data_IF_257936808991
#
_entry.id   IF_257936808991
#
_cell.length_a   1.000
_cell.length_b   1.000
_cell.length_c   1.000
_cell.angle_alpha   90.00
_cell.angle_beta   90.00
_cell.angle_gamma   90.00
#
_symmetry.space_group_name_H-M   'P 1'
#
loop_
_entity.id
_entity.type
_entity.pdbx_description
1 polymer ?
#
# COMPACT_ATOMS: atom_id res chain seq x y z
N UNK A 1 -13.89 -36.91 39.32
CA UNK A 1 -15.03 -36.39 38.48
C UNK A 1 -14.37 -35.66 37.47
N UNK A 2 -14.28 -36.08 36.37
CA UNK A 2 -13.91 -35.21 34.77
C UNK A 2 -15.10 -34.15 34.34
N UNK A 3 -14.35 -32.81 34.30
CA UNK A 3 -14.94 -31.84 33.92
C UNK A 3 -14.84 -31.78 32.78
N UNK A 4 -15.94 -31.94 31.81
CA UNK A 4 -15.91 -31.93 30.70
C UNK A 4 -16.17 -30.11 30.22
N UNK A 5 -15.10 -29.42 29.70
CA UNK A 5 -15.37 -28.14 29.10
C UNK A 5 -15.30 -28.62 27.82
N UNK A 6 -17.08 -27.80 27.33
CA UNK A 6 -17.63 -27.26 26.18
C UNK A 6 -16.99 -26.31 25.63
N UNK A 7 -16.38 -26.45 24.51
CA UNK A 7 -15.68 -25.44 23.54
C UNK A 7 -16.77 -24.81 23.33
N UNK A 8 -16.90 -23.22 23.19
CA UNK A 8 -17.32 -22.06 22.68
C UNK A 8 -16.98 -21.76 21.71
N UNK A 9 -17.75 -22.49 20.50
CA UNK A 9 -17.74 -21.62 19.10
C UNK A 9 -18.03 -20.26 19.02
N UNK A 10 -16.92 -19.77 18.85
CA UNK A 10 -17.23 -17.61 18.41
C UNK A 10 -17.54 -18.24 17.28
N UNK A 11 -18.92 -17.64 16.96
CA UNK A 11 -19.20 -17.44 15.79
C UNK A 11 -18.64 -16.22 15.17
N UNK A 12 -17.70 -16.61 14.41
CA UNK A 12 -17.45 -15.21 13.10
C UNK A 12 -18.03 -14.77 12.51
N UNK A 13 -18.00 -13.47 12.80
CA UNK A 13 -19.23 -12.47 12.03
C UNK A 13 -18.73 -12.23 10.72
N UNK A 14 -19.22 -12.54 9.83
CA UNK A 14 -19.16 -12.97 8.42
C UNK A 14 -19.15 -10.95 8.28
N UNK A 15 -18.06 -10.06 7.79
CA UNK A 15 -18.35 -9.04 7.12
C UNK A 15 -19.14 -8.63 6.21
N UNK A 16 -20.11 -7.70 6.09
CA UNK A 16 -20.82 -7.38 5.03
C UNK A 16 -20.25 -7.30 3.75
N UNK A 17 -20.57 -8.15 2.13
CA UNK A 17 -20.37 -8.01 1.52
C UNK A 17 -19.41 -6.66 1.33
N UNK A 18 -18.55 -5.99 0.64
CA UNK A 18 -18.25 -4.73 0.24
C UNK A 18 -18.99 -4.35 -0.93
N UNK A 19 -19.40 -2.77 -0.55
CA UNK A 19 -20.10 -2.75 -1.95
C UNK A 19 -19.04 -2.89 -3.24
N UNK A 20 -19.65 -3.52 -4.11
CA UNK A 20 -19.27 -3.57 -5.77
C UNK A 20 -18.88 -2.12 -6.31
N UNK A 21 -17.93 -1.96 -6.89
CA UNK A 21 -17.56 -0.62 -7.43
C UNK A 21 -18.25 -0.27 -8.55
N UNK A 22 -18.91 0.90 -8.41
CA UNK A 22 -20.09 1.13 -9.43
C UNK A 22 -19.10 1.05 -10.83
N UNK A 23 -19.70 0.51 -11.83
CA UNK A 23 -19.57 -0.04 -13.45
C UNK A 23 -19.13 1.02 -14.47
N UNK A 24 -18.68 1.97 -13.78
CA UNK A 24 -18.40 3.57 -14.41
C UNK A 24 -16.93 4.29 -14.07
N UNK A 25 -16.28 3.76 -14.61
CA UNK A 25 -15.20 4.67 -14.98
C UNK A 25 -14.08 5.51 -13.49
N UNK A 26 -14.88 5.33 -12.58
CA UNK A 26 -14.00 6.06 -11.48
C UNK A 26 -13.06 5.04 -10.77
N UNK A 27 -11.98 5.15 -12.02
CA UNK A 27 -10.27 4.34 -10.74
C UNK A 27 -10.17 4.57 -9.46
N UNK A 28 -10.62 3.55 -8.75
CA UNK A 28 -10.62 4.10 -7.20
C UNK A 28 -9.13 4.16 -7.12
N UNK A 29 -7.65 4.20 -7.63
CA UNK A 29 -6.66 4.80 -7.44
C UNK A 29 -6.84 6.23 -8.15
N UNK A 30 -7.57 7.11 -7.84
CA UNK A 30 -7.95 8.54 -8.71
C UNK A 30 -7.76 9.24 -7.14
N UNK A 31 -8.06 9.01 -5.76
CA UNK A 31 -7.66 9.64 -4.88
C UNK A 31 -6.80 8.56 -3.84
N UNK A 32 -6.58 9.06 -2.84
CA UNK A 32 -6.13 7.97 -1.57
C UNK A 32 -7.49 7.32 -0.81
N UNK A 33 -8.16 8.76 -0.59
CA UNK A 33 -9.82 8.21 -0.22
C UNK A 33 -10.58 7.33 -0.52
N UNK A 34 -10.44 7.61 -1.94
CA UNK A 34 -11.21 6.35 -2.76
C UNK A 34 -10.53 4.96 -2.73
N UNK A 35 -9.06 4.87 -2.75
CA UNK A 35 -8.38 3.88 -2.45
C UNK A 35 -8.03 2.72 -0.97
N UNK A 36 -8.25 4.11 -0.13
CA UNK A 36 -7.96 3.32 1.36
C UNK A 36 -8.58 2.68 1.74
N UNK A 37 -10.35 2.54 1.90
CA UNK A 37 -11.20 1.84 2.29
C UNK A 37 -10.75 0.24 1.36
N UNK A 38 -10.55 0.01 0.44
CA UNK A 38 -9.89 -1.03 0.17
C UNK A 38 -8.36 -1.67 0.60
N UNK A 39 -7.66 -0.87 0.68
CA UNK A 39 -5.74 -1.55 1.42
C UNK A 39 -6.23 -1.74 2.95
N UNK A 40 -7.07 -0.65 3.27
CA UNK A 40 -6.88 -0.80 4.84
C UNK A 40 -7.64 -1.94 5.29
N UNK A 41 -8.67 -2.31 4.91
CA UNK A 41 -8.61 -4.05 5.60
C UNK A 41 -7.99 -5.25 5.26
N UNK A 42 -7.43 -5.18 3.84
CA UNK A 42 -5.98 -6.11 3.38
C UNK A 42 -4.64 -5.92 4.81
N UNK A 43 -4.67 -4.56 4.92
CA UNK A 43 -3.65 -4.37 5.66
C UNK A 43 -3.89 -4.81 6.99
N UNK A 44 -5.20 -4.44 7.79
CA UNK A 44 -5.64 -4.89 9.07
C UNK A 44 -5.33 -6.66 9.06
N UNK A 45 -6.13 -7.29 7.97
CA UNK A 45 -5.61 -8.67 7.97
C UNK A 45 -4.33 -8.91 8.30
N UNK A 46 -3.56 -8.17 7.16
CA UNK A 46 -2.06 -8.82 7.21
C UNK A 46 -1.38 -8.52 8.84
N UNK A 47 -1.14 -7.36 9.71
CA UNK A 47 -1.31 -7.18 10.66
C UNK A 47 -1.80 -7.57 12.00
N UNK A 48 -3.37 -7.84 12.05
CA UNK A 48 -4.40 -8.24 13.29
C UNK A 48 -4.02 -9.59 12.66
N UNK A 49 -4.02 -10.40 11.62
CA UNK A 49 -4.67 -11.31 11.52
C UNK A 49 -3.53 -12.41 12.36
N UNK A 50 -4.08 -12.97 13.28
CA UNK A 50 -3.46 -13.96 14.67
C UNK A 50 -3.08 -15.02 13.87
N UNK A 51 -1.28 -14.96 13.84
CA UNK A 51 -0.42 -16.09 13.39
C UNK A 51 -0.04 -16.56 14.68
N UNK A 52 -1.09 -17.08 15.56
CA UNK A 52 -1.67 -17.99 16.89
C UNK A 52 -1.00 -19.04 16.70
N UNK A 53 -1.22 -19.79 15.24
CA UNK A 53 0.06 -21.09 15.05
C UNK A 53 1.11 -20.88 13.64
N UNK A 54 1.81 -21.18 14.39
CA UNK A 54 3.24 -21.07 13.50
C UNK A 54 3.51 -22.65 12.87
N UNK A 55 3.19 -23.64 12.85
CA UNK A 55 2.71 -25.08 12.01
C UNK A 55 1.68 -24.01 11.06
N UNK A 56 0.95 -23.70 11.21
CA UNK A 56 -0.25 -23.31 10.12
C UNK A 56 -0.04 -22.06 9.24
N UNK A 57 0.31 -22.24 8.28
CA UNK A 57 0.69 -20.97 7.31
C UNK A 57 -0.90 -20.13 7.02
N UNK A 58 -1.14 -18.65 7.23
CA UNK A 58 -2.33 -18.18 7.18
C UNK A 58 -3.22 -19.22 5.82
N UNK A 59 -4.00 -19.17 5.47
CA UNK A 59 -4.63 -19.41 4.78
C UNK A 59 -5.33 -17.92 3.77
N UNK A 60 -4.31 -17.02 2.94
CA UNK A 60 -4.83 -16.05 2.73
C UNK A 60 -5.99 -16.38 1.79
N UNK A 61 -7.04 -15.92 2.42
CA UNK A 61 -8.54 -16.72 1.48
C UNK A 61 -8.58 -15.48 -0.22
N UNK A 62 -8.59 -16.90 -0.72
CA UNK A 62 -7.80 -16.46 -1.92
C UNK A 62 -9.18 -15.02 -2.59
N UNK A 63 -9.96 -15.13 -2.03
CA UNK A 63 -11.36 -14.31 -2.63
C UNK A 63 -11.00 -12.36 -1.88
N UNK A 64 -10.08 -12.52 -1.09
CA UNK A 64 -9.44 -10.92 -0.78
C UNK A 64 -8.14 -11.16 -1.34
N UNK A 65 -7.27 -11.88 -1.85
CA UNK A 65 -6.21 -11.62 -3.07
C UNK A 65 -7.06 -11.23 -4.16
N UNK A 66 -8.16 -12.29 -4.66
CA UNK A 66 -8.63 -12.30 -6.19
C UNK A 66 -8.90 -10.74 -5.89
N UNK A 67 -10.01 -10.43 -5.25
CA UNK A 67 -10.57 -8.66 -5.53
C UNK A 67 -9.29 -7.33 -5.89
N UNK A 68 -8.67 -8.10 -4.45
CA UNK A 68 -6.95 -6.76 -5.09
C UNK A 68 -6.21 -6.72 -5.82
N UNK A 69 -5.98 -8.14 -6.48
CA UNK A 69 -5.26 -7.78 -7.87
C UNK A 69 -5.96 -8.40 -8.99
N UNK A 70 -7.69 -8.55 -9.04
CA UNK A 70 -8.31 -8.65 -10.06
C UNK A 70 -8.98 -7.28 -10.83
N UNK A 71 -8.94 -6.43 -9.12
CA UNK A 71 -8.87 -4.49 -9.71
C UNK A 71 -7.92 -4.00 -10.48
N UNK A 72 -6.70 -4.68 -10.05
CA UNK A 72 -4.91 -4.23 -10.16
C UNK A 72 -4.64 -4.49 -11.77
N UNK A 73 -5.03 -5.99 -11.90
CA UNK A 73 -4.77 -6.82 -12.94
C UNK A 73 -5.81 -6.14 -14.42
N UNK A 74 -7.16 -5.86 -14.42
CA UNK A 74 -7.63 -5.64 -15.39
C UNK A 74 -7.65 -4.13 -15.83
N UNK A 75 -6.39 -3.23 -15.24
CA UNK A 75 -5.75 -2.22 -15.71
C UNK A 75 -4.59 -3.10 -16.52
N UNK A 76 -4.37 -3.90 -16.60
CA UNK A 76 -2.74 -4.38 -17.25
C UNK A 76 -3.12 -5.52 -18.66
N UNK A 77 -3.26 -5.17 -19.70
CA UNK A 77 -3.29 -6.31 -20.24
C UNK A 77 -4.79 -6.42 -20.83
N UNK A 78 -4.59 -6.89 -22.45
CA UNK A 78 -5.72 -7.35 -23.44
C UNK A 78 -5.38 -8.67 -23.33
N UNK A 79 -6.85 -9.94 -23.18
CA UNK A 79 -6.16 -11.27 -23.14
C UNK A 79 -5.62 -11.97 -24.63
N UNK A 80 -4.44 -12.35 -25.21
CA UNK A 80 -4.18 -13.04 -26.20
C UNK A 80 -4.10 -14.71 -25.82
N UNK A 81 -5.66 -14.75 -25.94
CA UNK A 81 -5.43 -16.60 -26.02
C UNK A 81 -4.48 -17.31 -26.84
N UNK A 82 -3.34 -18.21 -26.44
CA UNK A 82 -3.00 -19.07 -26.68
C UNK A 82 -3.00 -20.76 -25.52
N UNK A 83 -4.12 -21.04 -25.61
CA UNK A 83 -4.36 -22.46 -25.71
C UNK A 83 -3.37 -23.56 -25.82
N UNK A 84 -2.60 -24.03 -24.61
CA UNK A 84 -1.32 -25.00 -24.74
C UNK A 84 -2.10 -26.22 -23.84
N UNK A 85 -2.48 -27.00 -24.52
CA UNK A 85 -3.06 -28.66 -23.89
C UNK A 85 -2.05 -29.33 -23.53
N UNK A 86 -1.27 -29.31 -21.89
CA UNK A 86 -0.07 -29.99 -21.85
C UNK A 86 -0.08 -31.46 -20.37
N UNK A 87 -0.11 -32.26 -21.09
CA UNK A 87 -0.32 -34.06 -20.54
C UNK A 87 0.40 -33.97 -19.01
N UNK A 88 -0.41 -34.29 -17.79
CA UNK A 88 -0.64 -34.28 -16.60
C UNK A 88 0.52 -35.81 -16.61
N UNK A 89 1.80 -35.87 -16.34
CA UNK A 89 2.36 -36.67 -16.14
C UNK A 89 2.69 -37.26 -14.46
N UNK A 90 2.22 -38.41 -14.44
CA UNK A 90 2.78 -39.36 -12.74
C UNK A 90 3.89 -39.00 -12.37
N UNK A 91 4.23 -38.14 -11.15
CA UNK A 91 4.88 -38.27 -10.34
C UNK A 91 5.41 -39.56 -9.28
N UNK A 92 6.42 -40.51 -9.93
CA UNK A 92 7.02 -40.97 -9.19
C UNK A 92 7.31 -40.50 -7.46
N UNK A 93 7.17 -41.31 -6.36
CA UNK A 93 7.69 -40.97 -5.08
C UNK A 93 8.78 -41.42 -4.99
N UNK A 94 9.93 -40.44 -5.19
CA UNK A 94 11.54 -40.58 -5.02
C UNK A 94 12.07 -40.54 -3.31
N UNK A 95 12.62 -41.53 -2.55
CA UNK A 95 12.57 -41.10 -1.71
C UNK A 95 13.92 -40.13 -1.25
N UNK A 96 13.58 -38.97 -0.66
CA UNK A 96 14.58 -38.10 -0.85
C UNK A 96 15.54 -38.73 0.73
N UNK A 97 16.68 -39.03 0.27
CA UNK A 97 17.87 -39.45 1.36
C UNK A 97 17.89 -37.86 2.17
N UNK A 98 18.08 -38.24 4.19
CA UNK A 98 18.47 -37.36 5.28
C UNK A 98 19.32 -36.52 4.75
N UNK A 99 19.31 -35.13 3.97
CA UNK A 99 20.64 -34.02 3.88
C UNK A 99 20.45 -33.89 4.94
N UNK A 100 22.25 -34.75 5.52
CA UNK A 100 23.22 -34.01 6.36
C UNK A 100 23.09 -32.21 6.49
N UNK A 101 22.15 -31.37 6.94
CA UNK A 101 22.65 -29.73 6.63
C UNK A 101 23.76 -29.58 7.35
N UNK A 102 24.69 -29.02 6.46
CA UNK A 102 26.23 -28.61 7.32
C UNK A 102 25.97 -27.65 8.17
N UNK A 103 26.12 -27.69 9.22
CA UNK A 103 26.52 -26.54 10.24
C UNK A 103 26.42 -25.15 9.95
N UNK A 104 25.46 -24.55 9.37
CA UNK A 104 25.62 -23.35 8.22
C UNK A 104 26.41 -22.62 9.29
N UNK A 105 27.79 -22.23 9.56
CA UNK A 105 28.45 -21.67 10.67
C UNK A 105 27.92 -20.25 10.25
N UNK A 106 26.61 -19.84 11.34
CA UNK A 106 26.06 -18.79 11.39
C UNK A 106 27.88 -17.32 11.98
N UNK A 107 28.25 -17.56 11.01
CA UNK A 107 29.44 -15.97 11.42
C UNK A 107 29.13 -14.71 10.75
N UNK A 108 27.98 -14.73 9.68
CA UNK A 108 27.55 -13.72 9.12
C UNK A 108 26.21 -13.34 9.34
N UNK A 109 25.73 -13.10 10.79
CA UNK A 109 24.22 -12.81 11.11
C UNK A 109 23.52 -12.23 9.97
N UNK A 110 22.75 -12.37 9.79
CA UNK A 110 21.72 -11.97 8.81
C UNK A 110 20.65 -11.03 9.16
N UNK A 111 21.14 -11.03 10.46
CA UNK A 111 20.86 -9.38 11.34
C UNK A 111 20.95 -7.95 10.40
N UNK A 112 19.78 -7.38 10.44
CA UNK A 112 19.96 -6.06 9.93
C UNK A 112 21.79 -5.12 10.73
N UNK A 113 22.31 -4.63 10.59
CA UNK A 113 23.05 -4.15 10.94
C UNK A 113 22.62 -2.75 12.03
N UNK A 114 22.75 -2.50 13.10
CA UNK A 114 22.55 -1.41 13.98
C UNK A 114 22.44 0.08 13.26
N UNK A 115 23.27 -0.19 12.15
CA UNK A 115 23.36 0.84 11.80
C UNK A 115 21.67 0.97 10.25
N UNK A 116 21.59 0.02 9.78
CA UNK A 116 20.47 -0.13 9.15
C UNK A 116 19.70 0.38 9.33
N UNK A 117 19.31 -0.69 11.33
CA UNK A 117 18.16 -0.50 11.73
C UNK A 117 17.30 0.65 12.24
N UNK A 118 18.89 1.89 12.51
CA UNK A 118 18.54 3.70 12.94
C UNK A 118 18.18 4.27 11.46
N UNK A 119 18.22 3.88 10.31
CA UNK A 119 17.10 4.55 8.96
C UNK A 119 15.92 3.75 9.13
N UNK A 120 15.87 2.55 9.66
CA UNK A 120 14.47 1.92 10.04
C UNK A 120 13.65 2.67 10.81
N UNK A 121 14.18 3.87 11.60
CA UNK A 121 13.22 4.53 12.92
C UNK A 121 13.94 4.06 14.15
N UNK A 122 14.26 3.19 14.14
CA UNK A 122 14.95 2.36 15.49
C UNK A 122 16.16 3.45 16.44
N UNK A 123 15.85 3.88 17.55
CA UNK A 123 16.14 4.14 18.32
C UNK A 123 16.79 3.80 19.61
N UNK A 124 18.04 3.23 19.97
CA UNK A 124 18.99 2.19 20.65
C UNK A 124 18.50 2.15 22.43
N UNK A 125 17.85 4.31 22.46
CA UNK A 125 17.30 4.08 23.33
C UNK A 125 15.72 3.94 23.52
N UNK A 126 15.40 3.36 22.63
CA UNK A 126 14.02 2.75 22.91
C UNK A 126 13.59 2.27 23.42
N UNK A 127 12.08 1.96 23.12
CA UNK A 127 11.89 0.69 23.22
C UNK A 127 11.84 -0.48 22.44
N UNK A 128 11.65 -1.87 23.39
CA UNK A 128 12.58 -3.53 22.52
C UNK A 128 11.14 -3.30 21.02
N UNK A 129 9.79 -2.92 21.74
CA UNK A 129 8.90 -3.30 20.27
C UNK A 129 9.39 -2.33 19.23
N UNK A 130 9.82 -1.19 19.61
CA UNK A 130 10.65 -0.39 18.38
C UNK A 130 11.64 -1.21 17.44
N UNK A 131 12.06 -2.17 17.81
CA UNK A 131 13.27 -2.73 17.08
C UNK A 131 12.71 -3.89 16.46
N UNK A 132 11.91 -4.58 17.02
CA UNK A 132 11.31 -5.85 15.96
C UNK A 132 10.57 -4.68 15.09
N UNK A 133 9.61 -4.08 14.85
CA UNK A 133 8.94 -3.39 13.80
C UNK A 133 10.10 -2.79 12.87
N UNK A 134 10.94 -2.20 13.70
CA UNK A 134 12.11 -2.12 12.46
C UNK A 134 13.36 -3.28 11.75
N UNK A 135 13.40 -4.09 12.51
CA UNK A 135 13.49 -5.28 12.00
C UNK A 135 12.62 -6.05 10.85
N UNK A 136 11.43 -6.04 10.74
CA UNK A 136 10.23 -6.18 10.40
C UNK A 136 10.32 -5.61 9.32
N UNK A 137 10.29 -4.07 8.94
CA UNK A 137 10.40 -3.59 7.74
C UNK A 137 11.62 -3.47 7.00
N UNK A 138 12.51 -3.86 7.85
CA UNK A 138 14.09 -3.87 7.20
C UNK A 138 14.08 -5.33 6.59
N UNK A 139 13.39 -6.08 7.18
CA UNK A 139 13.22 -7.40 6.29
C UNK A 139 12.10 -7.35 5.21
N UNK A 140 11.05 -6.37 5.63
CA UNK A 140 10.29 -6.51 3.96
C UNK A 140 10.51 -5.40 2.93
N UNK A 141 11.32 -4.76 3.26
CA UNK A 141 12.22 -3.42 2.60
C UNK A 141 13.13 -4.20 1.65
N UNK A 142 13.46 -5.64 1.65
CA UNK A 142 14.84 -6.52 1.40
C UNK A 142 14.37 -6.90 -0.12
N UNK A 143 16.02 -6.94 -0.64
CA UNK A 143 15.63 -7.88 -2.14
C UNK A 143 15.16 -9.07 -2.14
N UNK A 144 14.03 -9.63 -3.02
CA UNK A 144 13.54 -10.75 -3.25
C UNK A 144 14.23 -12.21 -2.96
N UNK A 145 15.38 -11.93 -3.14
CA UNK A 145 16.25 -13.07 -3.53
C UNK A 145 16.58 -13.31 -1.93
N UNK A 146 16.60 -12.38 -0.37
CA UNK A 146 17.00 -12.89 0.55
C UNK A 146 15.83 -13.68 1.04
N UNK A 147 16.69 -14.56 1.81
CA UNK A 147 15.20 -15.58 2.45
C UNK A 147 14.89 -14.73 4.33
N UNK A 148 13.60 -14.54 3.92
CA UNK A 148 12.85 -13.74 5.22
C UNK A 148 11.98 -14.73 5.83
N UNK A 149 11.04 -14.33 7.42
CA UNK A 149 10.45 -15.03 8.05
C UNK A 149 9.22 -14.81 7.43
N UNK A 150 8.56 -15.58 7.57
CA UNK A 150 7.10 -15.79 6.79
C UNK A 150 5.86 -14.61 7.22
N UNK A 151 6.07 -14.15 9.02
CA UNK A 151 5.21 -12.89 8.65
C UNK A 151 5.85 -11.83 7.84
N UNK A 152 6.89 -11.28 7.68
CA UNK A 152 7.74 -10.45 7.32
C UNK A 152 7.17 -10.53 5.22
N UNK A 153 7.55 -11.90 4.97
CA UNK A 153 7.07 -12.18 3.31
C UNK A 153 5.41 -11.28 2.64
N UNK A 154 4.64 -11.80 3.87
CA UNK A 154 3.68 -10.60 3.12
C UNK A 154 3.61 -9.52 3.06
N UNK A 155 4.01 -9.20 3.78
CA UNK A 155 4.50 -7.29 3.64
C UNK A 155 5.48 -6.94 2.67
N UNK A 156 6.26 -7.89 2.40
CA UNK A 156 7.25 -7.73 1.07
C UNK A 156 6.38 -8.18 -0.10
N UNK A 157 5.56 -9.12 -0.61
CA UNK A 157 4.71 -9.51 -1.13
C UNK A 157 4.03 -8.02 -1.93
N UNK A 158 3.11 -7.42 -1.01
CA UNK A 158 2.56 -6.24 -0.59
C UNK A 158 3.78 -5.29 -1.43
N UNK A 159 4.20 -4.59 -1.15
CA UNK A 159 5.48 -3.73 -1.57
C UNK A 159 5.75 -3.86 -3.03
N UNK A 160 6.10 -5.62 -3.26
CA UNK A 160 6.10 -5.47 -4.66
C UNK A 160 5.14 -5.89 -5.75
N UNK A 161 4.22 -6.25 -5.39
CA UNK A 161 3.06 -6.28 -6.16
C UNK A 161 2.26 -5.18 -6.19
N UNK A 162 2.21 -4.36 -5.19
CA UNK A 162 0.76 -3.03 -4.68
C UNK A 162 1.75 -1.49 -4.81
N UNK A 163 2.28 -1.82 -3.86
CA UNK A 163 3.43 -0.08 -3.56
C UNK A 163 4.16 0.12 -4.98
N UNK A 164 5.55 -0.12 -5.02
CA UNK A 164 6.02 -0.42 -5.94
C UNK A 164 5.74 0.49 -7.06
N UNK A 165 4.62 -0.80 -7.85
CA UNK A 165 4.10 -0.25 -8.79
C UNK A 165 3.13 1.19 -8.85
N UNK A 166 2.82 1.64 -7.93
CA UNK A 166 1.81 2.66 -7.56
C UNK A 166 3.12 4.12 -7.37
N UNK A 167 4.00 3.50 -7.06
CA UNK A 167 5.08 4.64 -7.00
C UNK A 167 5.89 4.69 -7.83
N UNK A 168 5.78 3.78 -8.99
CA UNK A 168 6.31 3.78 -10.56
C UNK A 168 6.06 4.57 -11.02
N UNK A 169 6.67 5.91 -11.61
CA UNK A 169 6.74 6.46 -12.63
C UNK A 169 5.84 5.76 -13.98
N UNK A 170 4.63 5.81 -14.61
CA UNK A 170 4.39 5.52 -15.69
C UNK A 170 5.48 6.21 -16.66
N UNK A 171 6.27 5.11 -17.38
CA UNK A 171 7.43 5.17 -17.99
C UNK A 171 6.38 5.76 -19.66
N UNK A 172 6.14 6.81 -20.09
CA UNK A 172 5.88 7.37 -21.14
C UNK A 172 6.22 6.75 -22.42
N UNK A 173 5.93 5.34 -22.88
CA UNK A 173 5.64 4.99 -23.83
C UNK A 173 5.83 5.60 -24.87
N UNK A 174 6.84 6.21 -25.13
CA UNK A 174 6.99 7.25 -26.57
C UNK A 174 8.64 7.80 -26.49
N UNK A 175 9.21 7.41 -27.35
CA UNK A 175 11.06 7.79 -27.82
C UNK A 175 10.90 8.93 -27.86
N UNK A 176 10.58 10.31 -27.66
CA UNK A 176 10.73 11.64 -27.60
C UNK A 176 11.95 12.28 -26.64
N UNK A 177 13.12 12.01 -27.33
CA UNK A 177 14.36 12.52 -26.35
C UNK A 177 14.18 14.32 -26.42
N UNK A 178 13.30 14.81 -25.87
CA UNK A 178 12.52 16.32 -25.34
C UNK A 178 13.56 16.38 -24.12
N UNK A 179 14.85 17.22 -23.92
CA UNK A 179 15.11 18.18 -22.91
C UNK A 179 14.57 18.29 -21.92
N UNK A 180 14.64 17.67 -20.91
CA UNK A 180 13.49 17.74 -19.45
C UNK A 180 13.34 19.28 -19.15
N UNK A 181 12.61 19.79 -18.79
CA UNK A 181 12.42 20.93 -17.80
C UNK A 181 12.68 20.39 -16.33
N UNK A 182 13.04 21.41 -15.76
CA UNK A 182 13.49 21.37 -14.50
C UNK A 182 12.32 21.62 -13.70
N UNK A 183 11.23 21.23 -13.21
CA UNK A 183 9.86 20.78 -12.36
C UNK A 183 8.94 19.71 -12.95
N UNK A 184 9.59 18.64 -12.14
CA UNK A 184 9.23 17.33 -12.38
C UNK A 184 8.03 17.45 -11.59
N UNK A 185 6.79 17.37 -12.22
CA UNK A 185 5.15 16.65 -11.52
C UNK A 185 6.17 15.14 -10.67
N UNK A 186 4.92 14.84 -9.29
CA UNK A 186 5.48 13.44 -8.58
C UNK A 186 5.08 13.12 -9.63
N UNK A 187 6.10 12.21 -9.96
CA UNK A 187 6.04 10.68 -10.67
C UNK A 187 5.52 9.79 -10.04
N UNK A 188 4.59 9.23 -10.46
CA UNK A 188 3.56 8.13 -9.47
C UNK A 188 1.86 8.43 -9.57
N UNK A 189 1.31 7.54 -9.17
CA UNK A 189 -0.28 7.74 -9.15
C UNK A 189 -0.25 7.91 -7.72
N UNK A 190 0.44 7.05 -6.56
CA UNK A 190 0.32 7.63 -5.13
C UNK A 190 1.03 8.91 -4.78
N UNK A 191 2.45 9.60 -5.49
CA UNK A 191 2.85 10.58 -5.50
C UNK A 191 1.68 11.55 -5.92
N UNK A 192 1.09 11.55 -6.53
CA UNK A 192 -0.10 12.96 -7.06
C UNK A 192 -1.10 12.68 -6.00
N UNK A 193 -1.44 11.54 -5.81
CA UNK A 193 -2.50 11.87 -4.68
C UNK A 193 -2.18 12.22 -3.02
N UNK A 194 -1.38 11.87 -2.93
CA UNK A 194 -0.41 12.34 -1.63
C UNK A 194 -0.34 13.89 -1.94
N UNK A 195 0.15 14.48 -3.16
CA UNK A 195 0.04 15.48 -3.51
C UNK A 195 -1.42 16.47 -3.01
N UNK A 196 -1.96 15.82 -4.02
CA UNK A 196 -3.37 16.50 -3.75
C UNK A 196 -4.21 15.98 -2.15
N UNK A 197 -3.53 15.29 -1.06
CA UNK A 197 -3.61 15.18 0.03
C UNK A 197 -2.85 16.29 0.81
N UNK A 198 -2.18 16.90 0.65
CA UNK A 198 -1.01 17.63 1.28
C UNK A 198 -1.35 19.19 0.65
N UNK A 199 -1.41 19.15 -0.22
CA UNK A 199 -1.99 20.63 -0.94
C UNK A 199 -3.41 21.06 -0.15
N UNK A 200 -3.29 22.00 0.48
CA UNK A 200 -4.87 22.81 0.81
C UNK A 200 -5.45 22.86 -0.24
N UNK A 201 -6.78 23.13 -0.12
CA UNK A 201 -7.86 23.47 -1.20
C UNK A 201 -7.62 24.96 -0.97
N UNK A 202 -6.26 25.54 -1.31
CA UNK A 202 -6.40 27.04 -1.35
C UNK A 202 -7.49 27.41 -2.43
N UNK A 203 -8.65 27.86 -2.06
CA UNK A 203 -9.83 28.08 -2.57
C UNK A 203 -9.45 28.98 -3.56
N UNK A 204 -9.29 28.52 -5.10
CA UNK A 204 -9.20 29.63 -6.46
C UNK A 204 -9.81 30.12 -5.52
N UNK A 205 -9.70 31.83 -5.10
CA UNK A 205 -10.67 32.51 -4.74
C UNK A 205 -10.61 33.36 -6.42
N UNK A 206 -11.09 32.94 -7.16
CA UNK A 206 -11.77 33.17 -8.13
C UNK A 206 -11.94 34.82 -8.55
N UNK A 207 -11.46 35.80 -8.32
CA UNK A 207 -11.78 37.27 -8.22
C UNK A 207 -11.54 37.04 -9.79
N UNK A 208 -12.43 36.48 -10.66
CA UNK A 208 -13.52 37.28 -11.32
C UNK A 208 -13.73 38.52 -11.38
N UNK A 209 -13.20 39.78 -11.72
CA UNK A 209 -13.59 40.69 -12.24
C UNK A 209 -14.88 40.89 -12.69
N UNK A 210 -16.31 41.79 -11.84
CA UNK A 210 -17.13 41.52 -12.77
C UNK A 210 -17.26 42.38 -14.13
N UNK A 211 -17.09 41.80 -15.24
CA UNK A 211 -17.09 41.89 -16.39
C UNK A 211 -18.68 42.17 -17.00
N UNK A 212 -18.99 43.51 -16.46
CA UNK A 212 -20.50 44.08 -16.81
C UNK A 212 -19.96 44.14 -18.90
N UNK A 213 -21.33 43.45 -19.13
CA UNK A 213 -21.80 43.96 -20.53
C UNK A 213 -21.12 42.44 -21.66
N UNK A 214 -21.77 41.44 -21.57
CA UNK A 214 -22.42 41.11 -22.85
C UNK A 214 -23.67 39.96 -22.89
N UNK A 215 -24.32 40.47 -23.01
CA UNK A 215 -25.91 39.95 -22.92
C UNK A 215 -26.11 39.35 -24.60
N UNK A 216 -25.77 38.47 -24.51
CA UNK A 216 -26.04 37.24 -25.85
C UNK A 216 -26.37 35.54 -25.38
N UNK A 217 -27.83 35.41 -25.73
CA UNK A 217 -28.27 33.92 -25.03
C UNK A 217 -27.80 33.16 -25.95
N UNK A 218 -27.23 32.26 -25.51
CA UNK A 218 -26.77 30.56 -25.50
C UNK A 218 -27.44 29.37 -24.85
N UNK A 219 -27.92 28.53 -25.21
CA UNK A 219 -28.39 27.66 -23.62
C UNK A 219 -27.47 26.14 -24.02
N UNK A 220 -26.71 26.24 -23.61
CA UNK A 220 -25.65 24.86 -23.32
C UNK A 220 -26.13 24.26 -21.72
N UNK A 221 -26.61 23.28 -22.07
CA UNK A 221 -27.33 22.50 -21.20
C UNK A 221 -26.06 21.52 -20.24
N UNK A 222 -25.94 21.92 -19.39
CA UNK A 222 -25.58 20.54 -18.62
C UNK A 222 -24.63 19.91 -18.34
N UNK A 223 -23.43 19.79 -18.33
CA UNK A 223 -22.51 18.74 -18.39
C UNK A 223 -21.14 19.31 -17.06
N UNK A 224 -21.44 20.11 -16.15
CA UNK A 224 -20.66 20.62 -15.16
C UNK A 224 -21.08 20.45 -13.57
N UNK A 225 -20.46 19.28 -13.11
CA UNK A 225 -21.58 18.63 -11.96
C UNK A 225 -20.69 17.76 -10.74
N UNK A 226 -19.69 17.03 -11.43
CA UNK A 226 -18.77 15.67 -10.96
C UNK A 226 -17.42 15.93 -10.26
N UNK A 227 -17.19 17.01 -10.32
CA UNK A 227 -15.80 17.69 -9.28
C UNK A 227 -15.81 18.38 -8.02
N UNK A 228 -17.00 18.26 -7.45
CA UNK A 228 -17.26 19.25 -5.97
C UNK A 228 -17.57 17.79 -5.24
N UNK A 229 -17.28 17.04 -5.63
CA UNK A 229 -17.90 16.24 -4.37
C UNK A 229 -16.22 15.56 -3.92
N UNK A 230 -15.26 16.37 -3.91
CA UNK A 230 -14.20 15.80 -3.01
C UNK A 230 -14.81 16.76 -1.76
N UNK A 231 -15.90 16.08 -1.18
CA UNK A 231 -16.44 16.45 0.60
C UNK A 231 -14.58 16.98 0.89
N UNK A 232 -14.77 18.15 1.52
CA UNK A 232 -13.86 19.20 2.29
C UNK A 232 -13.33 18.20 3.82
N UNK A 233 -12.62 17.56 3.20
CA UNK A 233 -11.78 16.54 4.33
C UNK A 233 -11.18 17.80 5.00
N UNK A 234 -11.87 17.17 6.57
CA UNK A 234 -11.35 17.96 7.53
C UNK A 234 -9.64 17.91 7.83
N UNK A 235 -9.29 18.79 8.26
CA UNK A 235 -7.66 18.84 8.69
C UNK A 235 -7.29 17.74 9.51
N UNK A 236 -8.27 17.20 10.57
CA UNK A 236 -7.86 15.89 11.36
C UNK A 236 -7.78 14.76 10.69
N UNK A 237 -8.94 14.41 9.82
CA UNK A 237 -9.09 13.16 8.69
C UNK A 237 -7.76 13.27 7.82
N UNK A 238 -7.60 14.37 7.58
CA UNK A 238 -6.09 14.19 6.36
C UNK A 238 -5.03 14.49 7.46
N UNK A 239 -4.66 14.20 8.41
CA UNK A 239 -3.65 14.10 9.42
C UNK A 239 -3.73 12.80 9.86
N UNK A 240 -5.12 11.85 10.14
CA UNK A 240 -4.77 10.65 10.18
C UNK A 240 -5.22 9.81 8.87
N UNK A 241 -5.35 10.34 8.05
CA UNK A 241 -5.10 9.86 6.68
C UNK A 241 -3.27 9.87 6.13
N UNK A 242 -2.77 10.26 6.45
CA UNK A 242 -1.33 10.94 6.45
C UNK A 242 -0.45 10.24 7.33
N UNK A 243 -0.69 9.74 8.67
CA UNK A 243 -0.25 9.40 9.73
C UNK A 243 -0.60 7.50 9.60
N UNK A 244 -1.68 6.88 8.75
CA UNK A 244 -1.92 5.90 8.64
C UNK A 244 -1.31 5.43 7.07
N UNK A 245 -1.05 6.53 6.55
CA UNK A 245 -0.35 6.21 4.94
C UNK A 245 1.44 6.40 5.41
N UNK A 246 1.69 7.20 6.31
CA UNK A 246 3.42 6.90 6.74
C UNK A 246 4.03 5.41 7.78
N UNK A 247 2.82 5.01 8.48
CA UNK A 247 2.88 3.97 9.08
C UNK A 247 2.80 2.65 8.45
N UNK A 248 2.11 2.49 7.06
CA UNK A 248 1.54 1.33 6.33
C UNK A 248 3.19 1.44 5.90
N UNK A 249 3.82 2.34 4.55
CA UNK A 249 4.75 2.89 3.74
C UNK A 249 6.02 2.14 5.20
N UNK A 250 6.00 2.57 6.45
CA UNK A 250 7.40 2.28 6.62
C UNK A 250 7.56 0.69 7.35
N UNK A 251 5.80 0.37 7.62
CA UNK A 251 5.90 -1.37 7.58
C UNK A 251 5.71 -2.34 6.64
N UNK A 252 5.68 -2.07 5.26
CA UNK A 252 5.94 -2.35 4.14
C UNK A 252 7.07 -2.33 3.43
N UNK A 253 8.13 -1.64 4.39
CA UNK A 253 9.39 -1.37 3.87
C UNK A 253 9.78 -0.23 2.83
N UNK A 254 9.30 0.28 2.67
CA UNK A 254 9.59 1.52 1.75
C UNK A 254 10.63 2.40 2.67
N UNK A 255 11.62 2.57 1.88
CA UNK A 255 12.84 3.00 2.57
C UNK A 255 12.56 4.76 3.34
N UNK A 256 13.38 5.02 3.81
CA UNK A 256 13.46 6.63 4.79
C UNK A 256 13.61 7.76 3.33
N UNK A 257 14.36 7.68 2.80
CA UNK A 257 15.01 8.22 1.96
C UNK A 257 13.81 8.08 0.60
N UNK A 258 12.94 7.97 0.53
CA UNK A 258 12.03 8.05 -0.44
C UNK A 258 11.05 9.56 -0.74
N UNK A 259 11.55 9.87 -1.79
CA UNK A 259 10.50 11.10 -1.44
C UNK A 259 9.33 11.30 -0.94
N UNK A 260 8.26 10.69 -1.12
CA UNK A 260 7.05 9.90 -0.52
C UNK A 260 6.98 10.33 0.70
N UNK A 261 7.71 9.54 1.77
CA UNK A 261 8.19 9.05 2.76
C UNK A 261 8.52 10.65 3.50
N UNK A 262 9.41 11.24 2.71
CA UNK A 262 10.06 12.54 3.04
C UNK A 262 8.29 13.68 3.31
N UNK A 263 7.69 13.50 2.31
CA UNK A 263 7.01 14.68 2.50
C UNK A 263 5.86 14.17 3.56
N UNK A 264 5.51 13.27 3.59
CA UNK A 264 4.40 12.82 4.76
C UNK A 264 5.12 12.65 6.15
N UNK A 265 6.02 12.50 6.53
CA UNK A 265 7.18 13.01 8.00
C UNK A 265 7.45 14.36 7.75
N UNK A 266 8.05 15.11 6.67
CA UNK A 266 7.77 16.73 6.94
C UNK A 266 6.42 16.79 7.42
N UNK A 267 5.49 16.31 6.48
CA UNK A 267 3.98 17.14 7.49
C UNK A 267 3.58 17.20 8.49
N UNK A 268 3.64 15.83 9.02
CA UNK A 268 3.70 15.45 10.40
C UNK A 268 4.36 16.13 11.33
N UNK A 269 5.43 16.32 11.10
CA UNK A 269 6.42 16.85 12.11
C UNK A 269 6.14 18.60 12.05
N UNK A 270 5.44 19.47 10.91
CA UNK A 270 5.10 20.76 10.72
C UNK A 270 3.39 21.04 11.38
N UNK A 271 2.86 19.78 11.68
CA UNK A 271 1.39 19.84 11.98
C UNK A 271 1.82 20.01 13.22
N UNK A 272 2.52 18.92 13.66
CA UNK A 272 2.68 19.05 15.37
C UNK A 272 3.53 19.54 16.10
N UNK A 273 4.42 21.01 15.34
CA UNK A 273 5.08 22.26 15.26
C UNK A 273 3.80 23.08 15.96
N UNK A 274 2.24 23.27 15.00
CA UNK A 274 1.74 23.98 14.88
C UNK A 274 0.45 24.10 15.94
N UNK A 275 0.96 22.65 16.22
CA UNK A 275 -0.29 22.27 17.34
C UNK A 275 0.34 22.50 19.13
N UNK A 276 1.69 23.25 19.05
CA UNK A 276 2.21 23.55 20.16
C UNK A 276 2.44 25.13 20.65
N UNK A 277 1.96 25.95 19.56
CA UNK A 277 1.97 27.63 19.69
C UNK A 277 0.35 27.92 19.50
#
# INVERSE_FOLDING_TARGET
>A
MASSDKGKTVLRTVPPPLPSPATGSANPASSLQALWPYIAPALDHIFTGAVDDPARAPSIDVLVAASSTTSIVTTSSAPSTKTVAGSVQQMHSVAVPPLAYPARSSRNGCGASYEALRTWGWDPAGEPASRSAAEASAEAGSAPDRVIPVNTLALRRFRTEVVDPLLAAPKPKGKKKGKKKPGAEPRGRLARAVKALLEPAEEQENVQPPEEGQESAQPREAAQGSSSIIERVSDEERLRLVQDLANMLRAVGVRPDHLLRKKLDGYLLAHAASVKT
#
